data_IF_775512899220
#
_entry.id   IF_775512899220
#
_cell.length_a   1.000
_cell.length_b   1.000
_cell.length_c   1.000
_cell.angle_alpha   90.00
_cell.angle_beta   90.00
_cell.angle_gamma   90.00
#
_symmetry.space_group_name_H-M   'P 1'
#
loop_
_entity.id
_entity.type
_entity.pdbx_description
1 polymer ?
#
# COMPACT_ATOMS: atom_id res chain seq x y z
N UNK A 1 7.11 -18.96 -23.89
CA UNK A 1 6.58 -19.69 -22.93
C UNK A 1 5.96 -19.08 -21.42
N UNK A 2 4.83 -19.18 -21.25
CA UNK A 2 4.26 -17.99 -20.22
C UNK A 2 5.33 -18.76 -18.86
N UNK A 3 5.46 -17.50 -18.27
CA UNK A 3 6.56 -17.91 -16.92
C UNK A 3 5.73 -18.45 -15.93
N UNK A 4 5.25 -19.59 -15.52
CA UNK A 4 4.41 -19.53 -13.93
C UNK A 4 5.23 -19.65 -12.94
N UNK A 5 5.06 -19.33 -11.53
CA UNK A 5 5.60 -19.54 -9.98
C UNK A 5 5.01 -20.91 -10.08
N UNK A 6 5.70 -21.78 -9.39
CA UNK A 6 4.98 -22.82 -8.65
C UNK A 6 5.79 -23.29 -7.17
N UNK A 7 4.64 -23.95 -6.29
CA UNK A 7 5.20 -23.95 -4.77
C UNK A 7 6.62 -23.89 -4.01
N UNK A 8 7.59 -23.88 -5.40
CA UNK A 8 9.26 -24.18 -4.89
C UNK A 8 9.52 -22.67 -4.79
N UNK A 9 8.74 -21.22 -5.79
CA UNK A 9 9.57 -20.68 -6.49
C UNK A 9 9.77 -19.65 -4.80
N UNK A 10 10.80 -19.63 -5.19
CA UNK A 10 11.75 -18.20 -4.10
C UNK A 10 11.03 -16.69 -3.66
N UNK A 11 10.64 -16.25 -2.69
CA UNK A 11 10.38 -14.81 -2.61
C UNK A 11 11.26 -13.96 -2.07
N UNK A 12 12.06 -13.11 -2.87
CA UNK A 12 12.42 -11.84 -2.62
C UNK A 12 11.42 -10.66 -2.02
N UNK A 13 12.15 -9.60 -0.79
CA UNK A 13 11.13 -8.89 0.06
C UNK A 13 11.84 -7.59 -0.43
N UNK A 14 11.57 -6.67 -1.21
CA UNK A 14 11.84 -5.09 -1.43
C UNK A 14 11.64 -4.32 -0.48
N UNK A 15 11.76 -3.54 0.65
CA UNK A 15 11.70 -2.98 1.52
C UNK A 15 11.46 -3.50 2.63
N UNK A 16 11.78 -2.76 3.74
CA UNK A 16 12.15 -3.35 5.22
C UNK A 16 11.57 -2.31 6.81
N UNK A 17 10.48 -2.14 6.32
CA UNK A 17 9.71 -0.88 6.81
C UNK A 17 8.03 -2.07 7.77
N UNK A 18 7.66 -1.48 8.44
CA UNK A 18 6.49 -2.15 9.60
C UNK A 18 5.78 -2.93 8.03
N UNK A 19 5.40 -2.59 6.91
CA UNK A 19 4.43 -3.85 6.33
C UNK A 19 5.19 -4.80 5.88
N UNK A 20 6.81 -4.51 5.46
CA UNK A 20 7.17 -5.69 4.81
C UNK A 20 7.91 -6.56 6.01
N UNK A 21 8.18 -5.76 7.20
CA UNK A 21 8.53 -7.09 8.47
C UNK A 21 7.45 -7.90 8.71
N UNK A 22 5.99 -7.43 8.93
CA UNK A 22 4.97 -8.28 8.66
C UNK A 22 4.42 -8.86 7.18
N UNK A 23 5.04 -9.07 6.67
CA UNK A 23 4.95 -9.86 5.60
C UNK A 23 5.92 -11.12 5.08
N UNK A 24 7.24 -10.80 6.10
CA UNK A 24 8.33 -11.60 6.11
C UNK A 24 8.00 -12.30 7.10
N UNK A 25 7.59 -11.88 8.13
CA UNK A 25 6.96 -13.04 9.21
C UNK A 25 5.67 -14.10 9.47
N UNK A 26 5.19 -13.74 8.15
CA UNK A 26 3.81 -14.22 7.74
C UNK A 26 4.73 -15.48 6.94
N UNK A 27 5.52 -15.23 5.81
CA UNK A 27 5.87 -15.73 4.96
C UNK A 27 6.73 -16.84 5.79
N UNK A 28 7.83 -16.37 6.87
CA UNK A 28 8.44 -17.42 7.97
C UNK A 28 7.59 -17.83 7.86
N UNK A 29 6.55 -17.89 8.86
CA UNK A 29 5.60 -18.78 9.22
C UNK A 29 4.83 -20.32 8.66
N UNK A 30 5.02 -19.60 7.06
CA UNK A 30 4.87 -20.96 6.35
C UNK A 30 5.89 -21.40 5.58
N UNK A 31 6.77 -21.48 6.41
CA UNK A 31 7.78 -21.99 6.29
C UNK A 31 8.57 -22.02 4.56
N UNK A 32 8.86 -20.51 3.96
CA UNK A 32 9.48 -20.18 2.88
C UNK A 32 10.53 -19.51 3.05
N UNK A 33 11.49 -19.87 2.15
CA UNK A 33 12.74 -19.07 2.14
C UNK A 33 12.74 -17.79 1.79
N UNK A 34 13.02 -16.59 1.82
CA UNK A 34 13.35 -15.35 2.10
C UNK A 34 14.23 -14.91 1.78
N UNK A 35 14.33 -13.99 0.69
CA UNK A 35 15.09 -12.95 0.38
C UNK A 35 14.70 -11.71 0.66
N UNK A 36 15.53 -11.03 1.42
CA UNK A 36 15.05 -9.84 2.69
C UNK A 36 16.29 -8.59 1.70
N UNK A 37 15.83 -7.53 1.53
CA UNK A 37 16.40 -6.60 0.42
C UNK A 37 16.36 -5.56 1.85
N UNK A 38 17.57 -5.22 2.28
CA UNK A 38 17.84 -4.16 3.61
C UNK A 38 18.87 -3.22 3.29
N UNK A 39 18.73 -1.84 3.20
CA UNK A 39 19.56 -1.19 2.65
C UNK A 39 20.06 -0.34 4.19
N UNK A 40 19.25 -0.16 5.03
CA UNK A 40 19.83 0.85 6.38
C UNK A 40 20.90 -0.35 6.99
N UNK A 41 21.58 -0.20 7.95
CA UNK A 41 23.04 -0.72 8.21
C UNK A 41 22.82 -1.46 9.70
N UNK A 42 22.14 -0.17 10.37
CA UNK A 42 21.38 -0.74 11.70
C UNK A 42 20.26 -1.79 11.78
N UNK A 43 19.52 -1.91 10.83
CA UNK A 43 18.73 -2.52 11.22
C UNK A 43 19.23 -4.22 9.98
N UNK A 44 19.70 -4.10 9.43
CA UNK A 44 20.98 -5.31 8.56
C UNK A 44 21.76 -6.24 9.64
N UNK A 45 22.29 -5.52 10.57
CA UNK A 45 23.23 -5.65 11.99
C UNK A 45 22.10 -6.43 12.69
N UNK A 46 21.35 -5.60 13.44
CA UNK A 46 20.39 -6.36 14.23
C UNK A 46 19.67 -7.60 13.65
N UNK A 47 19.32 -8.05 12.30
CA UNK A 47 18.55 -8.91 12.08
C UNK A 47 19.51 -10.15 11.92
N UNK A 48 21.15 -9.72 11.47
CA UNK A 48 22.38 -10.86 11.29
C UNK A 48 21.98 -11.41 12.59
N UNK A 49 22.56 -10.61 13.80
CA UNK A 49 23.18 -10.95 14.87
C UNK A 49 22.33 -11.02 16.02
N UNK A 50 21.13 -10.48 15.98
CA UNK A 50 19.90 -10.73 17.18
C UNK A 50 18.54 -11.07 16.43
N UNK A 51 18.30 -11.19 14.96
CA UNK A 51 17.40 -11.72 14.87
C UNK A 51 15.96 -11.18 14.54
N UNK A 52 16.08 -9.93 14.37
CA UNK A 52 14.97 -8.75 14.69
C UNK A 52 15.31 -7.50 13.68
N UNK A 53 14.19 -7.16 13.73
CA UNK A 53 13.87 -5.38 13.35
C UNK A 53 14.34 -4.27 14.04
N UNK A 54 15.08 -3.68 14.13
CA UNK A 54 15.58 -2.80 15.61
C UNK A 54 14.79 -1.92 15.20
N UNK A 55 13.93 -1.21 13.70
CA UNK A 55 13.52 0.18 13.88
C UNK A 55 11.75 -0.75 13.74
N UNK A 56 11.32 -1.14 13.25
CA UNK A 56 10.10 -1.82 12.68
C UNK A 56 9.25 -3.36 13.45
N UNK A 57 8.48 -3.62 14.43
CA UNK A 57 7.97 -4.32 14.82
C UNK A 57 8.92 -5.18 15.53
N UNK A 58 9.80 -4.91 16.26
CA UNK A 58 10.91 -5.10 17.33
C UNK A 58 10.80 -6.39 18.06
N UNK A 59 9.17 -6.51 18.64
CA UNK A 59 8.79 -7.80 18.95
C UNK A 59 9.01 -9.22 18.26
N UNK A 60 9.08 -8.57 16.93
CA UNK A 60 8.88 -10.08 16.00
C UNK A 60 10.41 -10.65 15.84
N UNK A 61 10.64 -12.05 16.69
CA UNK A 61 11.85 -12.67 15.93
C UNK A 61 11.91 -13.54 14.74
N UNK A 62 13.20 -13.26 13.87
CA UNK A 62 13.17 -14.20 12.81
C UNK A 62 14.27 -15.47 12.76
N UNK A 63 13.26 -16.23 12.31
CA UNK A 63 14.53 -17.73 11.66
C UNK A 63 15.32 -17.40 10.45
N UNK A 64 16.57 -17.04 11.28
CA UNK A 64 17.61 -16.94 10.11
C UNK A 64 18.10 -17.90 9.28
N UNK A 65 17.58 -19.34 9.55
CA UNK A 65 18.00 -20.51 8.71
C UNK A 65 17.42 -20.12 7.15
N UNK A 66 15.81 -19.43 7.78
CA UNK A 66 14.70 -19.12 6.18
C UNK A 66 15.30 -17.59 5.66
N UNK A 67 15.84 -16.83 6.04
CA UNK A 67 16.12 -15.80 6.06
C UNK A 67 17.48 -14.82 5.39
N UNK A 68 17.35 -14.49 4.57
CA UNK A 68 18.74 -14.46 3.55
C UNK A 68 18.38 -12.85 3.99
N UNK A 69 19.29 -12.25 4.23
CA UNK A 69 19.23 -10.58 4.25
C UNK A 69 20.81 -9.93 3.50
N UNK A 70 20.32 -8.85 2.68
CA UNK A 70 21.08 -8.27 1.48
C UNK A 70 20.69 -7.01 1.25
N UNK A 71 21.83 -6.11 1.13
CA UNK A 71 21.73 -5.30 0.76
C UNK A 71 21.90 -4.45 -0.52
N UNK A 72 22.75 -5.80 -1.35
CA UNK A 72 21.81 -5.60 -2.92
C UNK A 72 21.25 -6.15 -3.52
N UNK A 73 20.35 -5.20 -3.67
CA UNK A 73 18.90 -5.63 -4.68
C UNK A 73 19.03 -6.55 -5.99
N UNK A 74 20.47 -6.75 -6.69
CA UNK A 74 19.92 -7.81 -7.94
C UNK A 74 20.75 -8.96 -7.29
N UNK A 75 21.00 -9.55 -6.24
CA UNK A 75 21.50 -10.59 -5.60
C UNK A 75 20.20 -11.12 -4.90
N UNK A 76 18.96 -10.54 -4.59
CA UNK A 76 17.38 -10.66 -4.45
C UNK A 76 16.81 -11.10 -5.90
N UNK A 77 17.11 -10.08 -6.68
CA UNK A 77 16.25 -10.35 -8.12
C UNK A 77 16.80 -11.85 -8.70
N UNK A 78 18.16 -12.13 -8.86
CA UNK A 78 18.95 -13.57 -9.15
C UNK A 78 18.49 -14.85 -8.66
N UNK A 79 18.42 -14.19 -7.15
CA UNK A 79 17.69 -16.08 -6.36
C UNK A 79 16.51 -15.96 -6.13
N UNK A 80 15.54 -14.64 -6.47
CA UNK A 80 13.73 -14.86 -6.53
C UNK A 80 12.93 -15.18 -7.85
N UNK A 81 11.53 -15.34 -7.96
CA UNK A 81 10.95 -15.87 -8.57
C UNK A 81 9.98 -15.13 -8.60
N UNK A 82 9.26 -14.56 -7.04
CA UNK A 82 8.61 -13.68 -6.66
C UNK A 82 9.60 -12.76 -5.75
N UNK A 83 8.93 -11.45 -6.60
CA UNK A 83 9.57 -10.42 -5.87
C UNK A 83 8.73 -9.59 -5.29
N UNK A 84 8.38 -9.26 -4.11
CA UNK A 84 6.85 -8.55 -3.08
C UNK A 84 7.98 -7.30 -2.90
N UNK A 85 7.19 -6.40 -3.53
CA UNK A 85 6.85 -4.60 -3.32
C UNK A 85 6.64 -4.69 -2.03
N UNK A 86 7.34 -3.82 -1.33
CA UNK A 86 6.79 -3.23 -0.35
C UNK A 86 7.46 -1.99 0.88
N UNK A 87 8.21 -1.19 0.26
CA UNK A 87 8.86 0.39 0.17
C UNK A 87 7.93 0.81 -0.13
N UNK A 88 7.70 1.99 0.73
CA UNK A 88 7.02 3.00 0.43
C UNK A 88 7.15 3.54 -1.25
N UNK A 89 6.45 4.32 -1.79
CA UNK A 89 5.98 4.92 -3.12
C UNK A 89 7.34 5.68 -3.20
N UNK A 90 7.11 6.62 -2.42
CA UNK A 90 8.07 7.96 -2.42
C UNK A 90 9.51 7.46 -3.13
N UNK A 91 10.01 6.13 -2.04
CA UNK A 91 11.84 5.82 -2.59
C UNK A 91 11.51 4.75 -3.25
N UNK A 92 10.46 4.38 -3.94
CA UNK A 92 10.62 2.83 -4.69
C UNK A 92 11.73 3.00 -5.95
N UNK A 93 11.25 3.93 -6.66
CA UNK A 93 11.80 4.49 -8.45
C UNK A 93 13.62 4.41 -7.76
N UNK A 94 13.91 5.36 -6.52
CA UNK A 94 15.46 5.40 -6.21
C UNK A 94 15.87 3.84 -5.64
N UNK A 95 15.36 3.22 -5.29
CA UNK A 95 15.69 2.21 -4.86
C UNK A 95 16.00 1.00 -6.01
N UNK A 96 14.71 1.00 -7.23
CA UNK A 96 14.95 0.28 -8.21
C UNK A 96 15.78 0.96 -9.07
N UNK A 97 16.34 2.10 -9.01
CA UNK A 97 17.85 2.52 -10.07
C UNK A 97 18.56 1.69 -9.78
N UNK A 98 18.91 1.10 -9.18
CA UNK A 98 19.80 0.13 -8.96
C UNK A 98 19.59 -1.31 -9.15
N UNK A 99 18.70 -1.69 -10.15
CA UNK A 99 18.67 -2.77 -10.46
C UNK A 99 19.32 -2.52 -11.89
N UNK A 100 19.99 -3.96 -12.42
CA UNK A 100 20.82 -4.33 -13.24
C UNK A 100 20.13 -5.65 -13.80
N UNK A 101 19.58 -6.30 -12.81
CA UNK A 101 18.94 -7.81 -13.72
C UNK A 101 17.62 -7.61 -14.14
N UNK A 102 17.61 -8.26 -14.99
CA UNK A 102 15.94 -8.62 -16.02
C UNK A 102 15.26 -9.14 -15.31
N UNK A 103 14.19 -8.25 -14.97
CA UNK A 103 12.89 -8.54 -14.31
C UNK A 103 11.64 -9.32 -15.10
N UNK A 104 11.96 -9.10 -16.32
CA UNK A 104 10.92 -9.80 -17.51
C UNK A 104 10.46 -11.24 -17.29
N UNK A 105 10.68 -12.18 -16.26
CA UNK A 105 11.25 -13.21 -16.12
C UNK A 105 10.58 -13.15 -14.57
N UNK A 106 10.15 -12.28 -14.07
CA UNK A 106 9.71 -12.37 -12.96
C UNK A 106 8.31 -12.09 -12.72
N UNK A 107 7.91 -12.67 -11.37
CA UNK A 107 6.73 -12.42 -11.12
C UNK A 107 6.73 -10.92 -9.80
N UNK A 108 6.34 -10.21 -10.28
CA UNK A 108 6.10 -8.88 -8.91
C UNK A 108 4.82 -8.95 -8.70
N UNK A 109 4.81 -9.12 -7.16
CA UNK A 109 3.93 -8.80 -6.37
C UNK A 109 4.05 -7.42 -5.71
N UNK A 110 3.16 -6.30 -5.65
CA UNK A 110 2.94 -5.50 -5.34
C UNK A 110 1.99 -5.17 -3.93
N UNK A 111 2.51 -4.73 -2.79
CA UNK A 111 2.00 -4.96 -1.55
C UNK A 111 2.11 -3.14 -1.26
N UNK A 112 2.53 -2.17 -1.87
CA UNK A 112 2.21 -0.76 -1.83
C UNK A 112 1.41 -0.05 -2.06
N UNK A 113 0.94 0.69 -1.01
CA UNK A 113 -0.44 1.77 -1.31
C UNK A 113 -0.28 2.71 -2.00
N UNK A 114 0.69 3.07 -3.10
CA UNK A 114 0.98 4.41 -3.42
C UNK A 114 1.56 4.13 -5.12
N UNK A 115 1.68 5.95 -5.72
CA UNK A 115 2.14 5.88 -6.55
C UNK A 115 3.50 6.28 -7.13
N UNK A 116 3.43 5.85 -8.05
CA UNK A 116 5.33 6.43 -8.80
C UNK A 116 4.91 8.28 -9.31
N UNK A 117 5.61 8.84 -8.26
CA UNK A 117 4.80 10.27 -8.40
C UNK A 117 5.70 11.01 -9.54
N UNK A 118 6.10 10.92 -10.08
CA UNK A 118 7.07 11.33 -11.29
C UNK A 118 6.68 10.99 -12.72
N UNK A 119 6.04 9.53 -12.38
CA UNK A 119 5.00 9.20 -13.87
C UNK A 119 3.98 8.79 -13.86
N UNK A 120 3.18 9.43 -12.43
CA UNK A 120 1.53 9.46 -12.34
C UNK A 120 0.84 7.62 -12.81
N UNK A 121 1.67 6.70 -12.38
CA UNK A 121 1.91 5.33 -13.00
C UNK A 121 1.10 4.71 -11.54
N UNK A 122 0.55 3.86 -11.19
CA UNK A 122 0.52 2.97 -10.44
C UNK A 122 2.03 1.97 -10.22
N UNK A 123 2.45 0.78 -9.03
CA UNK A 123 3.42 0.31 -9.16
C UNK A 123 3.71 -1.00 -10.03
N UNK A 124 2.15 -1.70 -10.20
CA UNK A 124 2.34 -2.20 -11.41
C UNK A 124 2.29 -2.11 -12.62
N UNK A 125 1.52 -0.83 -13.19
CA UNK A 125 1.75 -0.44 -14.70
C UNK A 125 3.47 0.44 -14.52
N UNK A 126 4.36 0.52 -13.37
CA UNK A 126 5.59 1.13 -13.71
C UNK A 126 6.21 0.07 -13.93
N UNK A 127 6.01 -1.50 -13.11
CA UNK A 127 6.75 -2.48 -13.34
C UNK A 127 6.42 -2.89 -15.42
N UNK A 128 5.46 -2.75 -15.51
CA UNK A 128 5.02 -3.07 -17.02
C UNK A 128 5.76 -2.60 -18.07
N UNK A 129 5.93 -0.74 -17.78
CA UNK A 129 6.04 -0.08 -18.87
C UNK A 129 8.00 0.59 -19.06
N UNK A 130 8.53 -0.04 -17.60
CA UNK A 130 10.04 0.84 -17.15
C UNK A 130 10.66 -1.07 -17.26
N UNK A 131 10.28 -1.79 -17.09
CA UNK A 131 10.95 -2.62 -16.68
C UNK A 131 10.01 -4.50 -17.74
N UNK A 132 9.48 -3.82 -18.84
CA UNK A 132 8.88 -4.70 -19.63
C UNK A 132 8.16 -6.05 -18.89
N UNK A 133 7.71 -6.13 -17.59
CA UNK A 133 7.11 -6.77 -16.96
C UNK A 133 5.83 -7.22 -17.20
N UNK A 134 5.51 -8.62 -18.09
CA UNK A 134 4.29 -8.24 -18.35
C UNK A 134 2.98 -8.10 -17.37
N UNK A 135 1.93 -8.16 -17.75
CA UNK A 135 0.98 -8.09 -16.81
C UNK A 135 0.49 -9.54 -16.49
N UNK A 136 0.50 -10.49 -16.89
CA UNK A 136 0.29 -12.20 -16.60
C UNK A 136 0.90 -12.30 -15.20
N UNK A 137 2.84 -11.62 -14.85
CA UNK A 137 3.25 -11.29 -14.03
C UNK A 137 3.76 -10.49 -13.29
N UNK A 138 2.51 -9.99 -13.14
CA UNK A 138 2.31 -8.61 -12.29
C UNK A 138 0.67 -9.24 -11.34
N UNK A 139 1.04 -8.55 -10.15
CA UNK A 139 0.12 -9.12 -8.97
C UNK A 139 0.18 -7.87 -7.75
N UNK A 140 -1.00 -7.84 -7.18
CA UNK A 140 -1.23 -6.80 -5.97
C UNK A 140 -1.84 -8.05 -4.85
N UNK A 141 -1.20 -8.00 -3.25
CA UNK A 141 -1.87 -8.02 -2.64
C UNK A 141 -2.46 -6.85 -1.55
N UNK A 142 -3.30 -6.83 -1.44
CA UNK A 142 -3.77 -5.27 -0.24
C UNK A 142 -5.06 -6.13 0.40
N UNK A 143 -5.75 -5.40 1.11
CA UNK A 143 -7.08 -5.35 2.36
C UNK A 143 -6.85 -4.61 3.47
N UNK A 144 -7.69 -4.90 4.63
CA UNK A 144 -7.46 -4.43 5.80
C UNK A 144 -6.68 -5.17 6.52
N UNK A 145 -5.16 -4.87 7.02
CA UNK A 145 -4.17 -5.34 7.68
C UNK A 145 -3.57 -4.23 7.71
N UNK A 146 -3.11 -3.34 9.27
CA UNK A 146 -2.35 -3.00 9.47
C UNK A 146 -1.15 -3.53 9.83
N UNK A 147 0.40 -3.29 9.87
CA UNK A 147 1.56 -4.14 10.24
C UNK A 147 1.53 -4.33 11.30
N UNK A 148 1.04 -3.63 12.60
CA UNK A 148 0.87 -3.90 13.78
C UNK A 148 0.13 -5.21 14.42
N UNK A 149 -1.08 -5.39 13.25
CA UNK A 149 -2.10 -6.31 14.47
C UNK A 149 -1.87 -7.83 12.95
N UNK A 150 -1.21 -7.59 12.04
CA UNK A 150 -0.56 -8.59 11.31
C UNK A 150 0.43 -9.79 12.01
N UNK A 151 1.38 -8.89 12.57
CA UNK A 151 2.61 -9.15 13.72
C UNK A 151 2.56 -9.73 14.79
N UNK A 152 1.13 -8.99 15.33
CA UNK A 152 0.46 -9.85 16.51
C UNK A 152 -0.54 -11.21 15.98
N UNK A 153 -0.53 -11.84 15.11
CA UNK A 153 -1.28 -12.69 14.80
C UNK A 153 -3.24 -12.59 15.12
N UNK A 154 -3.55 -11.47 15.16
CA UNK A 154 -4.71 -10.58 14.34
C UNK A 154 -5.52 -11.24 13.44
N UNK A 155 -6.93 -11.06 13.57
CA UNK A 155 -7.20 -11.94 12.17
C UNK A 155 -7.46 -11.28 11.78
N UNK A 156 -6.77 -11.10 9.97
CA UNK A 156 -6.76 -10.07 9.18
C UNK A 156 -7.32 -10.49 7.58
N UNK A 157 -7.35 -10.08 6.49
CA UNK A 157 -7.83 -10.58 5.56
C UNK A 157 -7.34 -9.87 4.37
N UNK A 158 -6.36 -10.19 3.49
CA UNK A 158 -6.07 -9.76 2.22
C UNK A 158 -6.60 -10.47 0.82
N UNK A 159 -6.65 -9.77 -0.39
CA UNK A 159 -7.10 -10.31 -1.70
C UNK A 159 -5.47 -9.84 -2.31
N UNK A 160 -5.48 -11.05 -2.94
CA UNK A 160 -4.22 -11.62 -4.33
C UNK A 160 -5.12 -11.10 -5.52
N UNK A 161 -4.47 -10.07 -5.99
CA UNK A 161 -5.21 -9.49 -7.43
C UNK A 161 -4.02 -9.94 -8.55
N UNK A 162 -4.68 -10.82 -9.33
CA UNK A 162 -3.09 -11.63 -10.43
C UNK A 162 -4.57 -11.62 -11.69
N UNK A 163 -4.09 -11.60 -12.95
CA UNK A 163 -5.30 -12.13 -13.92
C UNK A 163 -5.21 -13.58 -14.53
N UNK A 164 -4.03 -14.42 -13.65
CA UNK A 164 -3.99 -15.77 -13.62
C UNK A 164 -4.38 -16.44 -12.40
N UNK A 165 -5.10 -17.07 -12.22
CA UNK A 165 -5.75 -17.54 -11.28
C UNK A 165 -4.71 -18.75 -10.60
N UNK A 166 -4.35 -18.80 -11.28
CA UNK A 166 -3.20 -20.30 -10.19
C UNK A 166 -2.18 -19.56 -10.22
N UNK A 167 -1.96 -18.73 -10.36
CA UNK A 167 -0.94 -17.37 -9.90
C UNK A 167 -1.41 -16.87 -8.48
N UNK A 168 -2.31 -16.46 -8.75
CA UNK A 168 -2.98 -15.73 -7.78
C UNK A 168 -3.27 -16.97 -5.96
N UNK A 169 -3.43 -18.35 -6.41
CA UNK A 169 -3.86 -19.10 -5.52
C UNK A 169 -2.20 -20.07 -4.95
N UNK A 170 -1.40 -19.82 -5.90
CA UNK A 170 -0.38 -19.93 -5.36
C UNK A 170 0.55 -18.89 -4.05
N UNK A 171 0.25 -17.74 -5.26
CA UNK A 171 0.55 -16.52 -3.75
C UNK A 171 -0.38 -16.49 -2.59
N UNK A 172 -1.54 -16.78 -2.91
CA UNK A 172 -2.05 -16.75 -1.41
C UNK A 172 -1.74 -17.99 -0.19
N UNK A 173 -1.62 -19.33 -0.85
CA UNK A 173 -0.68 -20.44 0.25
C UNK A 173 0.45 -19.74 0.73
N UNK A 174 1.07 -19.10 0.21
CA UNK A 174 2.47 -18.18 0.33
C UNK A 174 2.59 -17.50 2.05
N UNK A 175 0.97 -17.05 2.22
CA UNK A 175 0.65 -16.04 3.16
C UNK A 175 -0.54 -16.23 3.63
N UNK A 176 -1.62 -17.21 3.54
CA UNK A 176 -2.58 -18.01 4.54
C UNK A 176 -2.18 -18.45 5.31
N UNK A 177 -2.93 -18.17 6.60
CA UNK A 177 -1.99 -18.92 7.98
C UNK A 177 -3.71 -19.16 9.05
N UNK A 178 -3.49 -19.07 9.53
CA UNK A 178 -4.90 -19.05 11.05
C UNK A 178 -5.33 -17.95 11.21
N UNK A 179 -4.28 -16.19 11.20
CA UNK A 179 -5.00 -15.70 11.25
C UNK A 179 -4.58 -14.44 10.11
N UNK A 180 -4.51 -14.60 9.04
CA UNK A 180 -4.80 -14.30 7.93
C UNK A 180 -4.92 -15.22 6.76
N UNK A 181 -6.10 -14.26 6.39
CA UNK A 181 -6.95 -15.42 5.34
C UNK A 181 -6.97 -14.64 4.06
N UNK A 182 -7.19 -15.51 2.88
CA UNK A 182 -6.70 -14.97 1.69
C UNK A 182 -7.97 -14.71 0.67
N UNK A 183 -8.28 -13.71 0.18
CA UNK A 183 -9.22 -14.02 -1.19
C UNK A 183 -8.42 -13.79 -2.46
N UNK A 184 -9.31 -13.75 -3.84
CA UNK A 184 -8.97 -13.63 -5.11
C UNK A 184 -9.50 -12.97 -5.50
N UNK A 185 -8.58 -12.07 -6.46
CA UNK A 185 -9.82 -11.07 -7.64
C UNK A 185 -8.54 -11.13 -9.07
N UNK A 186 -9.16 -11.23 -10.23
CA UNK A 186 -8.62 -10.41 -11.25
C UNK A 186 -8.63 -9.01 -11.74
N UNK A 187 -9.16 -8.21 -10.77
CA UNK A 187 -9.25 -6.57 -10.09
C UNK A 187 -7.78 -6.12 -9.77
N UNK A 188 -6.35 -5.99 -10.87
CA UNK A 188 -5.38 -5.42 -10.15
C UNK A 188 -5.57 -4.44 -10.22
N UNK A 189 -6.14 -3.55 -11.17
CA UNK A 189 -6.25 -1.61 -10.84
C UNK A 189 -7.30 -1.53 -10.15
N UNK A 190 -8.38 -2.10 -9.98
CA UNK A 190 -9.76 -1.85 -9.15
C UNK A 190 -8.95 -1.60 -7.73
N UNK A 191 -7.99 -2.63 -6.93
CA UNK A 191 -7.54 -3.02 -5.87
C UNK A 191 -6.41 -2.28 -5.57
N UNK A 192 -5.29 -1.52 -6.55
CA UNK A 192 -4.07 -1.32 -6.67
C UNK A 192 -5.17 0.06 -6.20
N UNK A 193 -5.77 0.59 -6.65
CA UNK A 193 -6.76 2.00 -7.08
C UNK A 193 -6.95 2.53 -5.21
N UNK A 194 -7.80 1.25 -5.28
CA UNK A 194 -8.32 1.53 -3.69
C UNK A 194 -7.81 1.36 -2.63
N UNK A 195 -6.55 0.83 -2.48
CA UNK A 195 -5.53 0.96 -1.88
C UNK A 195 -5.16 1.95 -1.68
N UNK A 196 -5.27 2.64 -2.51
CA UNK A 196 -4.23 4.36 -2.76
C UNK A 196 -5.40 5.08 -2.39
N UNK A 197 -5.93 5.14 -2.89
CA UNK A 197 -7.61 6.46 -2.23
C UNK A 197 -7.91 6.25 -1.01
N UNK A 198 -7.94 5.08 -0.48
CA UNK A 198 -7.95 5.10 1.14
C UNK A 198 -7.11 5.88 1.91
N UNK A 199 -6.06 6.25 1.25
CA UNK A 199 -5.08 7.22 2.29
C UNK A 199 -5.12 8.26 2.09
N UNK A 200 -5.98 8.90 1.20
CA UNK A 200 -6.83 10.25 0.67
C UNK A 200 -7.68 10.76 1.61
N UNK A 201 -8.72 9.47 1.57
CA UNK A 201 -9.74 9.49 2.19
C UNK A 201 -9.42 9.52 4.18
N UNK A 202 -8.69 8.97 4.22
CA UNK A 202 -8.22 8.62 5.42
C UNK A 202 -7.75 10.36 6.22
N UNK A 203 -6.74 11.17 5.40
CA UNK A 203 -6.43 11.95 5.32
C UNK A 203 -7.92 12.98 5.91
N UNK A 204 -8.93 12.93 4.92
CA UNK A 204 -10.20 13.82 4.54
C UNK A 204 -10.71 13.25 6.14
N UNK A 205 -10.59 11.92 6.68
CA UNK A 205 -11.22 11.72 7.69
C UNK A 205 -10.63 12.59 8.94
N UNK A 206 -9.39 12.52 8.99
CA UNK A 206 -8.47 13.22 10.06
C UNK A 206 -8.57 14.62 9.98
N UNK A 207 -8.90 15.20 8.63
CA UNK A 207 -9.44 16.56 9.14
C UNK A 207 -10.40 16.82 9.42
N UNK A 208 -11.64 16.37 9.17
CA UNK A 208 -12.77 16.15 9.40
C UNK A 208 -12.63 15.99 11.42
N UNK A 209 -12.14 15.43 11.73
CA UNK A 209 -11.63 15.14 13.06
C UNK A 209 -11.07 16.20 13.73
N UNK A 210 -9.76 16.41 13.24
CA UNK A 210 -9.42 17.40 13.77
C UNK A 210 -9.65 19.07 13.86
N UNK A 211 -10.85 19.50 12.89
CA UNK A 211 -11.30 20.39 12.71
C UNK A 211 -13.03 20.26 14.05
N UNK A 212 -13.20 19.04 14.55
CA UNK A 212 -13.74 19.04 15.57
C UNK A 212 -15.49 18.48 14.95
N UNK A 213 -15.33 17.77 13.70
CA UNK A 213 -16.77 17.23 13.22
C UNK A 213 -17.28 15.72 14.10
N UNK A 214 -18.03 15.52 14.36
CA UNK A 214 -18.78 14.70 14.93
C UNK A 214 -18.90 13.40 14.02
N UNK A 215 -19.21 11.93 15.14
CA UNK A 215 -19.05 10.81 14.45
C UNK A 215 -20.22 10.74 13.49
N UNK A 216 -21.30 11.70 13.66
CA UNK A 216 -22.19 11.28 12.36
C UNK A 216 -21.63 11.82 11.10
N UNK A 217 -21.21 12.79 11.14
CA UNK A 217 -20.66 13.96 9.74
C UNK A 217 -19.83 12.31 9.41
N UNK A 218 -18.83 11.90 10.02
CA UNK A 218 -17.40 11.35 9.62
C UNK A 218 -18.13 9.76 9.40
N UNK A 219 -19.05 9.56 9.70
CA UNK A 219 -19.61 7.90 9.08
C UNK A 219 -20.44 8.80 7.60
N UNK A 220 -20.85 9.84 7.40
CA UNK A 220 -21.58 10.63 5.95
C UNK A 220 -20.26 10.59 5.15
N UNK A 221 -18.80 11.17 5.53
CA UNK A 221 -17.83 11.21 5.01
C UNK A 221 -17.17 10.12 4.69
N UNK A 222 -17.32 8.95 5.24
CA UNK A 222 -16.76 7.68 4.61
C UNK A 222 -17.39 7.18 3.91
N UNK A 223 -18.63 7.20 3.88
CA UNK A 223 -19.53 6.43 2.95
C UNK A 223 -19.79 7.24 1.49
N UNK A 224 -19.34 8.66 1.70
CA UNK A 224 -19.05 9.28 0.03
C UNK A 224 -17.62 9.25 -0.10
N UNK A 225 -16.64 9.00 0.88
CA UNK A 225 -15.53 8.20 0.19
C UNK A 225 -15.71 7.12 -0.33
N UNK A 226 -16.47 5.79 0.09
CA UNK A 226 -16.84 4.95 -0.83
C UNK A 226 -17.22 4.94 -2.11
N UNK A 227 -18.27 6.07 -1.99
CA UNK A 227 -18.40 6.31 -3.31
C UNK A 227 -18.37 6.85 -4.54
N UNK A 228 -17.06 8.04 -3.91
CA UNK A 228 -16.10 8.57 -4.76
C UNK A 228 -15.28 7.88 -5.40
N UNK A 229 -14.46 6.64 -4.07
CA UNK A 229 -13.71 5.54 -4.58
C UNK A 229 -13.94 5.02 -5.60
N UNK A 230 -15.57 3.69 -5.90
CA UNK A 230 -16.47 3.37 -6.55
C UNK A 230 -16.68 4.25 -8.00
N UNK A 231 -16.97 5.07 -7.85
CA UNK A 231 -16.85 6.15 -9.26
C UNK A 231 -15.68 6.12 -9.68
N UNK A 232 -14.71 6.27 -9.00
CA UNK A 232 -13.16 6.84 -10.00
C UNK A 232 -12.79 5.37 -10.33
N UNK A 233 -12.92 4.35 -9.74
CA UNK A 233 -12.02 3.41 -10.22
C UNK A 233 -13.33 2.55 -11.65
N UNK A 234 -14.48 2.68 -11.68
CA UNK A 234 -15.24 2.08 -12.50
C UNK A 234 -15.35 2.88 -13.56
N UNK A 235 -15.07 4.72 -13.27
CA UNK A 235 -14.86 5.28 -15.12
C UNK A 235 -13.90 5.44 -15.70
N UNK A 236 -12.55 4.83 -14.45
CA UNK A 236 -11.32 4.88 -14.99
C UNK A 236 -10.90 3.45 -15.79
N UNK A 237 -11.54 2.38 -14.88
CA UNK A 237 -10.94 1.19 -15.01
C UNK A 237 -11.97 0.30 -14.99
N UNK A 238 -12.99 -0.03 -16.65
CA UNK A 238 -14.07 -0.73 -16.25
C UNK A 238 -13.70 -2.24 -16.18
N UNK A 239 -14.81 -2.72 -15.44
CA UNK A 239 -14.60 -4.14 -14.74
C UNK A 239 -15.55 -4.63 -13.66
N UNK A 240 -16.14 -5.84 -13.41
CA UNK A 240 -17.27 -6.47 -12.75
C UNK A 240 -16.38 -6.34 -11.46
N UNK A 241 -16.83 -5.19 -10.58
CA UNK A 241 -16.40 -5.89 -9.11
C UNK A 241 -17.81 -5.34 -8.28
N UNK A 242 -16.88 -6.29 -7.26
CA UNK A 242 -17.70 -5.82 -5.97
C UNK A 242 -17.37 -4.55 -5.12
N UNK A 243 -17.02 -3.62 -4.69
CA UNK A 243 -16.91 -2.64 -3.84
C UNK A 243 -16.79 -2.37 -2.57
N UNK A 244 -17.72 -3.24 -2.27
CA UNK A 244 -18.58 -3.54 -0.51
C UNK A 244 -16.98 -4.69 -0.14
N UNK A 245 -16.39 -5.55 -1.19
CA UNK A 245 -15.13 -6.52 -0.42
C UNK A 245 -14.06 -6.62 0.30
N UNK A 246 -13.36 -6.80 0.91
CA UNK A 246 -12.39 -6.49 2.36
C UNK A 246 -11.47 -5.70 1.53
N UNK A 247 -10.68 -5.74 -0.10
CA UNK A 247 -9.96 -5.29 -0.45
C UNK A 247 -10.22 -3.71 -0.59
N UNK A 248 -11.29 -3.23 -1.25
CA UNK A 248 -12.36 -1.81 -1.13
C UNK A 248 -12.89 -1.30 0.17
N UNK A 249 -14.00 -1.52 0.48
CA UNK A 249 -14.38 -1.04 1.56
C UNK A 249 -13.82 -1.24 2.36
N UNK A 250 -13.69 -2.80 3.03
CA UNK A 250 -13.10 -2.85 4.11
C UNK A 250 -11.48 -2.62 4.55
N UNK A 251 -10.85 -2.25 3.84
CA UNK A 251 -9.58 -1.48 3.94
C UNK A 251 -9.79 0.13 3.87
N UNK A 252 -10.70 0.33 3.74
CA UNK A 252 -11.13 2.33 3.64
C UNK A 252 -11.74 2.20 4.82
N UNK A 253 -12.56 1.35 5.02
CA UNK A 253 -12.91 1.56 6.59
C UNK A 253 -11.85 1.44 7.85
N UNK A 254 -11.06 0.72 7.86
CA UNK A 254 -9.92 0.22 8.54
C UNK A 254 -8.97 1.75 8.76
N UNK A 255 -8.90 2.20 7.42
CA UNK A 255 -7.60 2.98 7.12
C UNK A 255 -8.63 4.21 8.01
N UNK A 256 -9.49 4.85 7.95
CA UNK A 256 -10.80 5.85 7.96
C UNK A 256 -10.27 5.83 9.96
N UNK A 257 -10.83 4.83 10.30
CA UNK A 257 -11.30 4.94 11.92
C UNK A 257 -10.04 4.22 12.77
N UNK A 258 -8.57 3.75 11.94
CA UNK A 258 -8.12 2.94 13.19
C UNK A 258 -7.00 3.94 13.85
N UNK A 259 -6.56 4.05 14.88
CA UNK A 259 -5.46 5.20 15.35
C UNK A 259 -4.31 4.67 15.03
N UNK A 260 -3.78 3.64 13.73
CA UNK A 260 -2.87 3.14 13.37
C UNK A 260 -2.41 3.97 11.96
N UNK A 261 -3.82 4.84 11.32
CA UNK A 261 -3.77 5.40 10.39
C UNK A 261 -2.63 6.06 10.12
N UNK A 262 -1.70 6.28 9.40
CA UNK A 262 -0.87 7.84 9.17
C UNK A 262 -1.39 8.92 8.61
N UNK A 263 -2.22 8.48 7.91
CA UNK A 263 -2.89 9.45 6.83
C UNK A 263 -3.78 10.62 7.61
N UNK A 264 -4.87 9.26 8.30
CA UNK A 264 -5.53 10.46 9.45
C UNK A 264 -4.94 10.92 10.56
N UNK A 265 -3.64 10.12 11.44
CA UNK A 265 -3.06 10.89 11.89
C UNK A 265 -2.70 12.66 11.01
N UNK A 266 -2.10 12.29 10.15
CA UNK A 266 -1.55 13.82 9.48
C UNK A 266 -2.83 14.05 9.09
N UNK A 267 -3.75 14.16 8.51
CA UNK A 267 -4.97 14.86 8.36
C UNK A 267 -5.47 15.62 9.78
N UNK A 268 -5.53 15.44 11.02
CA UNK A 268 -6.03 15.57 12.45
C UNK A 268 -4.99 16.74 12.65
N UNK A 269 -3.37 16.49 12.64
CA UNK A 269 -2.57 17.66 12.81
C UNK A 269 -3.16 18.84 11.79
N UNK A 270 -3.33 18.93 10.39
CA UNK A 270 -3.68 20.14 10.05
C UNK A 270 -5.24 20.60 10.55
N UNK A 271 -5.86 19.50 10.50
CA UNK A 271 -7.05 20.16 11.02
C UNK A 271 -7.56 20.80 12.67
N UNK A 272 -6.16 20.04 13.41
CA UNK A 272 -6.10 21.33 14.62
C UNK A 272 -5.27 22.53 14.49
N UNK A 273 -5.18 22.76 12.86
CA UNK A 273 -4.26 24.39 12.68
C UNK A 273 -2.89 23.77 12.47
N UNK A 274 -2.09 22.72 12.51
CA UNK A 274 -0.56 22.73 11.84
C UNK A 274 -0.31 23.10 10.56
N UNK A 275 0.31 24.05 10.12
CA UNK A 275 0.75 24.16 8.77
C UNK A 275 0.94 22.68 8.55
N UNK A 276 0.83 22.50 7.14
CA UNK A 276 1.17 20.93 6.22
C UNK A 276 2.49 20.77 6.41
N UNK A 277 3.45 21.66 6.31
CA UNK A 277 4.91 21.57 6.52
C UNK A 277 5.14 20.99 7.59
N UNK A 278 4.48 21.19 8.97
CA UNK A 278 4.55 21.64 10.22
C UNK A 278 4.51 19.63 10.57
N UNK A 279 2.75 19.39 10.51
CA UNK A 279 2.59 17.92 9.80
C UNK A 279 3.38 17.04 9.72
N UNK A 280 3.53 17.72 8.21
CA UNK A 280 4.55 16.68 7.70
C UNK A 280 6.02 16.09 8.66
N UNK A 281 6.79 17.62 9.07
CA UNK A 281 7.56 17.42 10.33
C UNK A 281 7.84 16.15 11.46
N UNK A 282 6.33 16.50 11.91
CA UNK A 282 6.31 15.69 12.84
C UNK A 282 5.52 14.23 12.75
N UNK A 283 5.49 13.80 11.67
CA UNK A 283 5.25 11.99 10.92
C UNK A 283 6.72 11.47 11.42
N UNK A 284 6.59 10.77 11.90
CA UNK A 284 7.91 9.49 12.15
C UNK A 284 8.07 8.27 10.58
N UNK A 285 7.04 8.86 10.00
CA UNK A 285 6.74 7.72 9.06
C UNK A 285 6.09 8.16 7.75
N UNK A 286 5.90 7.44 6.40
CA UNK A 286 5.48 8.17 5.22
C UNK A 286 4.11 7.60 5.35
N UNK A 287 3.45 8.85 5.24
CA UNK A 287 1.81 9.11 4.86
C UNK A 287 1.98 8.94 3.28
N UNK A 288 1.24 8.18 2.85
CA UNK A 288 1.26 7.77 1.76
C UNK A 288 0.27 8.87 0.80
N UNK A 289 -1.06 9.12 1.47
CA UNK A 289 -2.13 9.77 1.05
C UNK A 289 -1.64 11.10 0.71
N UNK A 290 -0.13 11.98 1.37
CA UNK A 290 0.38 13.25 1.07
C UNK A 290 0.39 13.31 -0.73
N UNK A 291 1.44 11.81 -0.77
CA UNK A 291 1.78 11.94 -2.25
C UNK A 291 0.93 11.42 -3.14
N UNK A 292 0.44 10.31 -2.67
CA UNK A 292 -1.45 10.13 -3.48
C UNK A 292 -2.17 11.09 -3.79
N UNK A 293 -2.37 12.45 -3.34
CA UNK A 293 -3.57 13.65 -3.73
C UNK A 293 -2.94 14.07 -4.99
N UNK A 294 -1.97 14.77 -4.97
CA UNK A 294 -0.91 15.24 -6.12
C UNK A 294 -0.96 14.33 -7.13
N UNK A 295 -0.40 12.80 -7.03
CA UNK A 295 -0.57 11.74 -8.18
C UNK A 295 -2.26 12.07 -8.67
N UNK A 296 -3.10 11.56 -8.09
CA UNK A 296 -4.52 11.41 -8.18
C UNK A 296 -5.20 12.37 -9.13
N UNK A 297 -4.86 13.41 -8.40
CA UNK A 297 -4.95 14.68 -9.17
C UNK A 297 -4.61 14.54 -10.71
N UNK A 298 -3.42 14.22 -10.81
CA UNK A 298 -2.68 14.61 -12.26
C UNK A 298 -3.21 13.21 -12.84
N UNK A 299 -3.81 12.35 -12.82
CA UNK A 299 -4.24 11.16 -13.24
C UNK A 299 -5.81 11.04 -13.53
N UNK A 300 -6.54 12.34 -12.99
CA UNK A 300 -7.76 12.47 -13.01
C UNK A 300 -7.97 13.27 -14.22
N UNK A 301 -7.14 14.00 -13.66
CA UNK A 301 -7.17 15.29 -15.78
C UNK A 301 -7.49 14.75 -17.06
N UNK A 302 -6.92 13.45 -16.92
CA UNK A 302 -7.13 12.17 -17.97
C UNK A 302 -8.82 11.44 -17.88
N UNK A 303 -9.24 11.18 -16.71
CA UNK A 303 -10.63 10.34 -16.84
C UNK A 303 -11.64 11.46 -16.40
N UNK A 304 -11.52 12.70 -16.12
CA UNK A 304 -12.29 13.74 -15.47
C UNK A 304 -13.54 13.20 -14.33
N UNK A 305 -13.02 12.03 -13.65
CA UNK A 305 -14.68 11.89 -13.07
C UNK A 305 -14.47 12.94 -11.68
N UNK A 306 -15.69 13.39 -11.45
CA UNK A 306 -16.16 14.17 -10.05
C UNK A 306 -15.79 13.14 -9.14
N UNK A 307 -14.32 14.26 -8.15
CA UNK A 307 -13.86 13.81 -7.03
C UNK A 307 -13.98 14.75 -6.05
N UNK A 308 -14.42 15.32 -5.21
CA UNK A 308 -14.94 16.41 -4.31
C UNK A 308 -14.25 16.15 -3.02
N UNK A 309 -13.90 14.55 -2.47
CA UNK A 309 -13.01 14.70 -1.50
C UNK A 309 -11.82 14.28 -2.04
N UNK A 310 -11.02 13.88 -2.54
CA UNK A 310 -10.00 14.60 -3.49
C UNK A 310 -9.31 15.58 -3.67
N UNK A 311 -10.22 16.19 -4.15
CA UNK A 311 -10.39 17.41 -4.88
C UNK A 311 -10.18 18.40 -3.23
N UNK A 312 -10.91 18.51 -2.53
CA UNK A 312 -10.55 18.97 -1.30
C UNK A 312 -9.31 18.16 -0.69
N UNK A 313 -9.02 17.71 -0.59
CA UNK A 313 -7.67 17.01 0.20
C UNK A 313 -6.35 17.79 -0.42
N UNK A 314 -6.79 17.76 -1.82
CA UNK A 314 -5.31 18.36 -3.05
C UNK A 314 -5.45 20.23 -2.48
N UNK A 315 -6.45 20.68 -2.72
CA UNK A 315 -6.25 22.09 -2.16
C UNK A 315 -5.88 22.36 -0.95
N UNK A 316 -6.66 21.73 0.40
CA UNK A 316 -5.40 21.87 1.35
C UNK A 316 -4.29 21.66 1.66
N UNK A 317 -3.67 20.50 0.70
CA UNK A 317 -2.18 20.47 1.28
C UNK A 317 -1.49 21.13 0.05
N UNK A 318 -1.95 21.28 -1.05
CA UNK A 318 -1.12 21.79 -2.20
C UNK A 318 -1.54 23.28 -2.49
N UNK A 319 -2.79 24.14 -2.56
CA UNK A 319 -3.03 25.16 -2.77
C UNK A 319 -3.42 26.03 -1.66
N UNK A 320 -3.07 25.59 -0.32
CA UNK A 320 -3.19 26.47 0.74
C UNK A 320 -4.49 26.88 1.35
N UNK A 321 -5.06 26.25 0.79
CA UNK A 321 -6.71 26.53 1.55
C UNK A 321 -6.99 25.87 2.42
N UNK A 322 -7.78 26.43 2.99
CA UNK A 322 -8.52 26.71 4.14
C UNK A 322 -8.72 25.79 4.43
N UNK A 323 -9.01 24.45 5.53
CA UNK A 323 -9.74 23.41 6.16
C UNK A 323 -10.30 23.35 6.24
N UNK A 324 -11.26 24.36 7.25
CA UNK A 324 -12.57 24.92 7.51
C UNK A 324 -13.08 25.45 6.44
N UNK A 325 -13.05 25.88 5.46
CA UNK A 325 -13.28 26.58 4.40
C UNK A 325 -14.12 25.12 3.30
N UNK A 326 -12.93 24.42 3.06
CA UNK A 326 -12.95 23.70 2.10
C UNK A 326 -14.19 22.54 2.98
N UNK A 327 -13.67 22.10 3.92
CA UNK A 327 -14.74 21.04 4.58
C UNK A 327 -15.88 21.78 5.05
N UNK A 328 -16.28 22.62 5.45
CA UNK A 328 -17.39 22.75 5.00
C UNK A 328 -18.42 23.01 3.97
N UNK A 329 -17.75 23.79 2.80
CA UNK A 329 -17.84 23.39 1.38
C UNK A 329 -18.30 22.04 0.94
N UNK A 330 -17.41 21.22 1.32
CA UNK A 330 -17.56 19.46 1.42
C UNK A 330 -19.02 19.26 1.62
N UNK A 331 -19.21 19.63 2.96
CA UNK A 331 -20.28 19.30 3.52
C UNK A 331 -22.00 19.64 3.48
N UNK A 332 -21.67 20.76 2.60
CA UNK A 332 -23.00 21.04 1.42
C UNK A 332 -23.59 20.09 0.62
N UNK A 333 -22.08 19.73 -0.10
CA UNK A 333 -22.52 18.69 -1.10
C UNK A 333 -22.36 17.19 -0.81
N UNK A 334 -22.31 16.68 0.57
CA UNK A 334 -22.84 15.17 0.43
C UNK A 334 -23.89 15.20 1.13
#
# INVERSE_FOLDING_TARGET
MEYRINDNSKCGVIGYGSWATALVHTLQNNKKEIWWHVTNEEILSSLNEEGYNAKYLSDINFDMNLIHTTSNINEVIRQCEIILIAAPSAFLKNILSAVTESLENKFILSATKGIIQDEFVTITEYFNQSFGVPYSNLGVISGPSHAEEVSRDKLSYLTVACKDKGNAELIGKMFNTKSLMISYSEDIYGIEYAGILKNIYALAGGLAYGLGYGDNFRAVLTAASAKELTRFINESYPFERDTTDAAYLGDLLVTSYSSFSRNRRLGQLIGHGCTVKSALNEMTMVAEGYYASACIKKINDRHNVHMPIADMVYDVLYCKASPRRKMKGLAELL
#
